data_IF_095082989094
#
_entry.id   IF_095082989094
#
_cell.length_a   1.000
_cell.length_b   1.000
_cell.length_c   1.000
_cell.angle_alpha   90.00
_cell.angle_beta   90.00
_cell.angle_gamma   90.00
#
_symmetry.space_group_name_H-M   'P 1'
#
loop_
_entity.id
_entity.type
_entity.pdbx_description
1 polymer ?
#
# COMPACT_ATOMS: atom_id res chain seq x y z
N UNK A 1 23.78 -11.13 9.74
CA UNK A 1 24.09 -9.84 10.60
C UNK A 1 22.79 -9.66 11.35
N UNK A 2 21.72 -9.45 12.21
CA UNK A 2 21.07 -8.99 13.11
C UNK A 2 20.74 -7.86 12.33
N UNK A 3 19.29 -7.46 12.02
CA UNK A 3 18.91 -6.20 11.36
C UNK A 3 19.20 -4.81 12.15
N UNK A 4 19.14 -5.17 13.57
CA UNK A 4 19.80 -4.17 14.08
C UNK A 4 21.41 -3.84 13.85
N UNK A 5 22.63 -4.36 13.39
CA UNK A 5 23.48 -4.23 13.56
C UNK A 5 23.99 -2.77 12.32
N UNK A 6 22.92 -2.78 10.92
CA UNK A 6 23.05 -2.00 10.28
C UNK A 6 22.14 -0.51 9.94
N UNK A 7 21.00 -0.64 11.27
CA UNK A 7 20.50 0.52 12.04
C UNK A 7 21.74 1.30 12.57
N UNK A 8 22.13 1.02 13.63
CA UNK A 8 23.06 1.10 14.43
C UNK A 8 24.09 2.55 13.82
N UNK A 9 24.28 2.32 12.71
CA UNK A 9 25.35 3.62 11.73
C UNK A 9 24.48 4.88 11.03
N UNK A 10 22.91 4.25 11.18
CA UNK A 10 22.40 5.49 10.32
C UNK A 10 21.42 6.77 11.31
N UNK A 11 22.06 7.72 10.31
CA UNK A 11 21.82 9.24 11.26
C UNK A 11 20.81 9.63 11.04
N UNK A 12 19.82 9.66 11.59
CA UNK A 12 18.30 9.87 11.05
C UNK A 12 17.58 10.73 12.38
N UNK A 13 16.61 11.14 12.09
CA UNK A 13 15.44 11.87 13.14
C UNK A 13 14.21 11.77 12.45
N UNK A 14 13.13 11.74 13.27
CA UNK A 14 11.76 11.72 13.14
C UNK A 14 11.31 13.06 13.48
N UNK A 15 10.58 13.31 12.64
CA UNK A 15 10.35 15.48 13.30
C UNK A 15 8.83 15.55 12.80
N UNK A 16 8.01 15.89 13.13
CA UNK A 16 6.59 16.19 12.91
C UNK A 16 6.31 17.82 13.63
N UNK A 17 5.74 18.70 12.68
CA UNK A 17 5.17 19.75 12.62
C UNK A 17 3.85 19.79 12.94
N UNK A 18 3.43 21.17 14.05
CA UNK A 18 1.88 21.33 13.83
C UNK A 18 1.77 23.18 13.69
N UNK A 19 0.81 22.80 13.04
CA UNK A 19 0.49 23.86 12.01
C UNK A 19 -0.92 24.48 12.40
N UNK A 20 -1.06 25.94 12.24
CA UNK A 20 -2.58 26.08 12.57
C UNK A 20 -3.39 26.28 11.26
N UNK A 21 -4.54 25.91 11.98
CA UNK A 21 -5.56 25.92 10.64
C UNK A 21 -5.93 27.05 9.79
N UNK A 22 -5.87 27.73 10.70
CA UNK A 22 -6.29 29.48 10.09
C UNK A 22 -5.06 30.09 9.26
N UNK A 23 -3.91 30.22 10.30
CA UNK A 23 -2.91 30.82 9.65
C UNK A 23 -1.79 30.07 8.99
N UNK A 24 -1.82 28.71 8.86
CA UNK A 24 -1.20 28.19 8.20
C UNK A 24 0.50 28.31 8.83
N UNK A 25 0.69 28.98 9.90
CA UNK A 25 2.03 28.82 10.75
C UNK A 25 2.33 27.62 11.49
N UNK A 26 3.32 27.70 11.55
CA UNK A 26 3.55 26.69 12.81
C UNK A 26 4.11 27.27 13.81
N UNK A 27 3.25 26.37 14.54
CA UNK A 27 2.84 26.38 16.36
C UNK A 27 4.19 25.65 17.06
N UNK A 28 4.30 24.42 16.46
CA UNK A 28 5.13 23.63 17.19
C UNK A 28 6.11 22.62 16.31
N UNK A 29 6.54 22.24 17.03
CA UNK A 29 7.94 21.02 15.94
C UNK A 29 8.50 20.38 17.23
N UNK A 30 8.32 18.96 16.89
CA UNK A 30 8.72 17.89 17.30
C UNK A 30 9.86 17.16 16.95
N UNK A 31 11.20 16.82 17.35
CA UNK A 31 11.74 15.87 17.01
C UNK A 31 12.39 14.91 17.61
N UNK A 32 12.99 14.03 17.10
CA UNK A 32 13.37 12.66 17.98
C UNK A 32 14.48 11.89 17.22
N UNK A 33 15.87 12.20 17.62
CA UNK A 33 17.01 11.86 16.89
C UNK A 33 16.84 10.02 16.99
N UNK A 34 18.11 9.53 16.57
CA UNK A 34 18.03 8.41 16.41
C UNK A 34 18.48 8.15 17.77
N UNK A 35 19.46 8.87 18.68
CA UNK A 35 20.35 8.65 19.72
C UNK A 35 19.54 9.16 21.34
N UNK A 36 18.02 9.06 20.52
CA UNK A 36 17.29 9.58 21.82
C UNK A 36 17.12 11.10 22.38
N UNK A 37 17.64 12.02 21.56
CA UNK A 37 18.01 13.46 22.07
C UNK A 37 16.66 13.61 21.59
N UNK A 38 15.64 14.52 22.11
CA UNK A 38 14.86 15.28 21.29
C UNK A 38 14.53 16.97 21.12
N UNK A 39 13.75 17.19 20.77
CA UNK A 39 13.71 18.64 19.64
C UNK A 39 12.07 18.97 20.45
N UNK A 40 11.63 19.93 20.94
CA UNK A 40 10.39 20.63 21.63
C UNK A 40 10.02 21.82 21.40
N UNK A 41 10.12 22.62 20.30
CA UNK A 41 9.96 24.42 20.00
C UNK A 41 9.64 24.63 18.70
N UNK A 42 9.15 25.83 18.59
CA UNK A 42 8.39 26.22 17.27
C UNK A 42 9.62 27.04 16.56
N UNK A 43 11.28 27.20 16.68
CA UNK A 43 11.87 27.45 16.13
C UNK A 43 12.41 26.71 14.93
N UNK A 44 12.61 27.06 13.78
CA UNK A 44 13.12 26.33 12.33
C UNK A 44 14.39 26.38 12.56
N UNK A 45 15.06 27.76 13.28
CA UNK A 45 16.65 27.64 12.87
C UNK A 45 17.17 26.95 14.29
N UNK A 46 16.71 26.85 14.88
CA UNK A 46 16.70 25.44 16.40
C UNK A 46 16.72 24.22 15.83
N UNK A 47 15.92 23.57 15.30
CA UNK A 47 15.62 22.71 14.79
C UNK A 47 17.00 22.27 13.83
N UNK A 48 17.13 23.09 12.80
CA UNK A 48 17.97 22.67 11.59
C UNK A 48 19.87 22.45 12.35
N UNK A 49 20.04 23.30 13.67
CA UNK A 49 20.65 22.87 14.36
C UNK A 49 20.65 21.39 14.73
N UNK A 50 19.28 21.16 15.79
CA UNK A 50 19.75 19.94 16.10
C UNK A 50 19.62 18.90 14.91
N UNK A 51 19.17 18.95 14.02
CA UNK A 51 19.00 18.17 12.68
C UNK A 51 20.60 18.00 12.04
N UNK A 52 21.51 18.97 12.48
CA UNK A 52 22.63 19.20 11.62
C UNK A 52 23.89 17.93 11.57
N UNK A 53 23.79 17.05 12.70
CA UNK A 53 24.54 15.75 12.57
C UNK A 53 23.27 14.39 11.94
N UNK A 54 22.33 14.41 11.27
CA UNK A 54 21.62 13.23 10.53
C UNK A 54 21.76 13.65 9.03
N UNK A 55 21.47 12.51 8.56
CA UNK A 55 21.32 12.55 7.14
C UNK A 55 20.00 12.04 6.70
N UNK A 56 19.20 11.33 7.49
CA UNK A 56 17.79 11.35 7.15
C UNK A 56 16.96 11.90 8.02
N UNK A 57 15.68 12.56 7.83
CA UNK A 57 14.95 12.95 8.11
C UNK A 57 13.28 12.46 7.87
N UNK A 58 12.65 11.66 8.38
CA UNK A 58 11.46 10.78 9.07
C UNK A 58 10.49 11.31 9.06
N UNK A 59 8.95 11.04 8.86
CA UNK A 59 8.10 11.76 9.30
C UNK A 59 6.45 10.89 9.04
N UNK A 60 5.96 11.03 9.21
CA UNK A 60 4.37 10.46 8.96
C UNK A 60 3.54 11.13 7.73
N UNK A 61 3.94 11.02 6.81
CA UNK A 61 3.03 12.42 5.46
C UNK A 61 4.29 12.73 5.32
N UNK A 62 5.38 13.16 6.07
CA UNK A 62 6.37 14.27 5.79
C UNK A 62 6.61 14.91 4.47
N UNK A 63 6.67 14.27 3.19
CA UNK A 63 6.78 14.52 2.08
C UNK A 63 5.41 16.09 1.71
N UNK A 64 4.46 15.42 2.09
CA UNK A 64 3.42 16.23 1.57
C UNK A 64 2.86 17.26 2.57
N UNK A 65 3.40 17.08 3.97
CA UNK A 65 2.84 17.72 4.86
C UNK A 65 3.98 18.68 5.20
N UNK A 66 4.75 18.12 6.41
CA UNK A 66 5.75 19.09 7.16
C UNK A 66 6.90 19.77 6.23
N UNK A 67 7.27 19.16 5.02
CA UNK A 67 8.38 19.39 4.36
C UNK A 67 7.70 21.00 3.57
N UNK A 68 7.00 21.15 3.26
CA UNK A 68 6.14 22.47 2.77
C UNK A 68 6.36 23.52 3.65
N UNK A 69 6.31 23.36 4.69
CA UNK A 69 6.18 23.91 6.15
C UNK A 69 8.08 24.65 6.73
N UNK A 70 8.94 23.38 6.37
CA UNK A 70 10.05 23.70 6.87
C UNK A 70 11.32 24.16 5.39
N UNK A 71 11.23 23.81 4.95
CA UNK A 71 12.01 24.05 3.47
C UNK A 71 11.24 25.15 2.07
N UNK A 72 10.62 26.29 2.84
CA UNK A 72 10.00 27.05 1.99
C UNK A 72 10.60 27.67 0.96
N UNK A 73 11.97 28.03 1.53
CA UNK A 73 12.79 28.85 0.79
C UNK A 73 14.26 28.14 0.44
N UNK A 74 14.26 27.06 1.18
CA UNK A 74 15.75 25.58 0.78
C UNK A 74 15.66 24.81 0.37
N UNK A 75 16.31 24.22 -0.60
CA UNK A 75 16.58 23.00 -1.01
C UNK A 75 16.63 22.36 0.40
N UNK A 76 15.94 20.98 0.33
CA UNK A 76 16.27 20.22 1.78
C UNK A 76 17.43 19.00 1.38
N UNK A 77 18.63 19.83 2.29
CA UNK A 77 19.42 18.83 2.44
C UNK A 77 19.87 17.48 3.00
N UNK A 78 18.64 16.75 3.52
CA UNK A 78 17.93 15.57 3.85
C UNK A 78 17.65 14.79 3.16
N UNK A 79 17.79 13.65 3.11
CA UNK A 79 16.37 12.51 2.25
C UNK A 79 15.69 12.30 3.39
N UNK A 80 14.16 12.57 3.05
CA UNK A 80 13.02 12.34 3.43
C UNK A 80 12.55 10.92 3.25
N UNK A 81 12.54 10.31 4.23
CA UNK A 81 11.69 9.40 4.28
C UNK A 81 10.15 9.64 5.13
N UNK A 82 9.09 8.92 4.02
CA UNK A 82 7.67 9.11 4.53
C UNK A 82 6.95 7.70 5.00
N UNK A 83 6.81 7.35 6.17
CA UNK A 83 6.52 5.86 6.50
C UNK A 83 4.99 5.51 5.77
N UNK A 84 3.76 6.84 5.69
CA UNK A 84 2.87 6.68 4.62
C UNK A 84 2.74 6.24 3.50
N UNK A 85 4.09 6.33 2.98
CA UNK A 85 4.03 5.56 1.76
C UNK A 85 4.59 4.45 1.53
N UNK A 86 5.20 3.82 2.87
CA UNK A 86 5.76 2.28 2.89
C UNK A 86 4.80 1.72 4.06
N UNK A 87 4.25 2.33 4.71
CA UNK A 87 2.41 1.61 5.53
C UNK A 87 2.24 0.50 4.78
N UNK A 88 1.55 0.99 3.28
CA UNK A 88 0.18 -0.19 2.56
C UNK A 88 1.15 -0.51 1.83
N UNK A 89 2.33 -0.67 1.55
CA UNK A 89 3.42 -1.12 0.58
C UNK A 89 3.95 -3.40 1.40
N UNK A 90 4.16 -2.51 2.82
CA UNK A 90 4.36 -3.55 3.66
C UNK A 90 3.51 -4.27 4.79
N UNK A 91 2.02 -3.54 4.81
CA UNK A 91 0.53 -3.78 5.48
C UNK A 91 -0.16 -3.70 4.95
N UNK A 92 -0.64 -4.08 3.51
CA UNK A 92 -1.45 -4.47 3.15
C UNK A 92 -2.60 -4.61 3.41
N UNK A 93 -2.32 -5.99 4.10
CA UNK A 93 -4.04 -5.80 4.63
C UNK A 93 -4.45 -5.12 6.12
N UNK A 94 -3.80 -4.51 6.29
CA UNK A 94 -4.26 -2.71 7.36
C UNK A 94 -5.61 -1.74 6.75
N UNK A 95 -6.62 -1.55 6.96
CA UNK A 95 -7.47 -1.01 5.98
C UNK A 95 -6.98 0.66 6.55
N UNK A 96 -6.58 1.13 7.38
CA UNK A 96 -5.99 2.75 7.54
C UNK A 96 -4.14 2.42 7.87
N UNK A 97 -4.00 3.83 7.33
CA UNK A 97 -1.99 3.54 7.75
C UNK A 97 -2.01 5.46 8.32
N UNK A 98 -2.79 5.99 8.72
CA UNK A 98 -2.59 7.04 9.87
C UNK A 98 -2.21 6.68 11.00
N UNK A 99 -1.34 7.30 11.87
CA UNK A 99 -1.03 7.21 12.82
C UNK A 99 -2.02 7.21 14.18
N UNK A 100 -2.62 6.93 15.07
CA UNK A 100 -3.37 6.62 15.56
C UNK A 100 -3.15 7.50 16.66
N UNK A 101 -3.86 8.80 16.35
CA UNK A 101 -4.00 10.11 17.99
C UNK A 101 -4.91 9.13 19.17
N UNK A 102 -3.77 9.29 20.07
CA UNK A 102 -4.30 8.84 21.18
C UNK A 102 -5.89 9.68 21.92
N UNK A 103 -6.47 8.78 22.66
CA UNK A 103 -7.85 9.54 22.19
C UNK A 103 -7.78 10.86 23.04
N UNK A 104 -8.35 12.29 22.51
CA UNK A 104 -8.51 13.24 22.19
C UNK A 104 -9.70 13.39 23.12
N UNK A 105 -10.43 12.16 23.81
CA UNK A 105 -11.43 12.66 25.33
C UNK A 105 -10.84 12.70 26.13
N UNK A 106 -9.97 12.37 27.02
CA UNK A 106 -9.60 12.37 28.28
C UNK A 106 -8.42 12.99 28.93
N UNK A 107 -7.50 14.12 28.05
CA UNK A 107 -7.17 15.40 28.51
C UNK A 107 -7.25 16.20 27.48
N UNK A 108 -7.45 17.71 28.07
CA UNK A 108 -7.10 19.17 27.29
C UNK A 108 -5.74 19.49 26.92
N UNK A 109 -4.68 18.41 27.02
CA UNK A 109 -3.63 18.11 26.57
C UNK A 109 -3.43 18.51 25.30
N UNK A 110 -2.62 19.74 24.82
CA UNK A 110 -2.31 20.06 23.38
C UNK A 110 -1.59 18.81 22.96
N UNK A 111 -1.73 18.79 22.05
CA UNK A 111 -0.93 17.57 20.57
C UNK A 111 0.28 17.68 20.86
N UNK A 112 1.15 16.95 21.66
CA UNK A 112 2.58 17.20 21.80
C UNK A 112 3.47 16.52 20.31
N UNK A 113 3.67 17.32 19.65
CA UNK A 113 4.61 16.93 18.20
C UNK A 113 6.07 15.71 18.48
N UNK A 114 5.99 15.55 19.69
CA UNK A 114 7.25 14.98 20.39
C UNK A 114 6.68 12.74 20.45
N UNK A 115 5.38 13.00 21.20
CA UNK A 115 4.35 11.66 21.12
C UNK A 115 4.38 11.22 19.87
N UNK A 116 4.00 12.28 18.63
CA UNK A 116 3.33 11.48 17.40
C UNK A 116 4.89 11.18 16.64
N UNK A 117 6.01 12.08 16.78
CA UNK A 117 7.67 11.49 16.53
C UNK A 117 7.72 10.16 17.15
N UNK A 118 7.16 9.69 18.08
CA UNK A 118 7.73 8.07 19.07
C UNK A 118 6.93 7.13 18.29
N UNK A 119 5.77 7.41 17.89
CA UNK A 119 5.03 7.03 16.99
C UNK A 119 5.10 6.30 15.84
N UNK A 120 5.77 7.53 15.13
CA UNK A 120 5.99 7.61 13.81
C UNK A 120 7.54 6.97 13.65
N UNK A 121 8.44 6.66 14.47
CA UNK A 121 10.03 6.00 15.11
C UNK A 121 9.28 4.58 14.78
N UNK A 122 8.47 4.11 15.86
CA UNK A 122 8.15 2.48 15.80
C UNK A 122 7.45 2.23 14.72
N UNK A 123 6.46 3.39 13.86
CA UNK A 123 6.28 2.49 12.57
C UNK A 123 7.60 2.29 11.82
N UNK A 124 8.27 3.40 11.78
CA UNK A 124 9.23 3.45 10.64
C UNK A 124 10.35 2.11 10.74
N UNK A 125 10.53 1.66 12.01
CA UNK A 125 11.63 0.42 12.36
C UNK A 125 10.13 -1.01 12.50
N UNK A 126 9.26 -0.86 12.43
CA UNK A 126 8.20 -2.26 11.98
C UNK A 126 8.20 -2.30 10.43
N UNK A 127 8.17 -0.97 9.96
CA UNK A 127 8.29 -1.24 8.15
C UNK A 127 9.65 -1.25 7.88
N UNK A 128 11.21 -1.36 8.48
CA UNK A 128 12.55 -1.89 8.44
C UNK A 128 12.53 -3.48 8.62
N UNK A 129 12.07 -3.89 10.09
CA UNK A 129 11.80 -4.83 10.42
C UNK A 129 11.13 -5.72 9.08
N UNK A 130 9.90 -5.42 9.04
CA UNK A 130 9.04 -5.62 7.68
C UNK A 130 9.76 -6.09 6.16
N UNK A 131 10.34 -4.86 6.03
CA UNK A 131 11.14 -5.12 4.75
C UNK A 131 12.13 -6.56 4.91
N UNK A 132 12.48 -6.06 5.56
CA UNK A 132 13.59 -7.09 5.91
C UNK A 132 13.32 -8.65 6.20
N UNK A 133 12.23 -8.85 6.31
CA UNK A 133 11.44 -9.87 6.39
C UNK A 133 10.89 -10.57 5.31
N UNK A 134 10.74 -9.68 4.20
CA UNK A 134 10.40 -9.91 3.03
C UNK A 134 11.58 -11.19 1.90
N UNK A 135 10.78 -12.13 1.76
CA UNK A 135 11.95 -12.70 0.55
C UNK A 135 12.84 -12.07 -0.65
N UNK A 136 13.85 -12.08 -0.43
CA UNK A 136 14.83 -10.91 -1.18
C UNK A 136 14.37 -11.21 -3.17
N UNK A 137 13.65 -12.01 -3.19
CA UNK A 137 12.70 -11.64 -4.82
C UNK A 137 11.94 -10.83 -4.79
N UNK A 138 11.11 -10.46 -3.57
CA UNK A 138 10.12 -9.45 -3.46
C UNK A 138 10.60 -8.51 -3.04
N UNK A 139 11.44 -8.08 -2.38
CA UNK A 139 12.32 -6.92 -2.08
C UNK A 139 13.14 -5.81 -3.22
N UNK A 140 13.50 -7.23 -4.17
CA UNK A 140 14.35 -6.58 -5.55
C UNK A 140 12.84 -6.01 -6.10
N UNK A 141 12.05 -6.76 -6.73
CA UNK A 141 10.65 -6.29 -7.00
C UNK A 141 10.16 -5.30 -6.68
N UNK A 142 10.09 -4.74 -5.88
CA UNK A 142 9.02 -3.63 -4.95
C UNK A 142 10.27 -2.29 -5.07
N UNK A 143 11.60 -2.32 -4.91
CA UNK A 143 12.58 -1.52 -5.18
C UNK A 143 12.72 -1.35 -6.52
N UNK A 144 12.82 -2.22 -7.32
CA UNK A 144 13.10 -2.10 -9.00
C UNK A 144 11.83 -1.26 -9.43
N UNK A 145 10.26 -1.38 -8.92
CA UNK A 145 9.22 -0.82 -9.24
C UNK A 145 9.12 0.59 -8.79
N UNK A 146 10.02 1.06 -7.98
CA UNK A 146 9.92 2.24 -7.03
C UNK A 146 11.07 3.38 -7.15
N UNK A 147 12.13 2.67 -7.60
CA UNK A 147 13.48 3.60 -7.94
C UNK A 147 13.68 4.62 -7.81
N UNK A 148 12.49 5.17 -8.86
CA UNK A 148 12.48 5.98 -9.73
C UNK A 148 11.56 7.29 -9.27
N UNK A 149 11.09 6.86 -8.29
CA UNK A 149 9.56 7.69 -6.92
C UNK A 149 10.57 8.14 -5.88
N UNK A 150 10.45 9.25 -6.18
CA UNK A 150 10.80 10.53 -4.82
C UNK A 150 10.66 10.17 -3.38
N UNK A 151 9.79 9.79 -3.76
CA UNK A 151 8.53 9.09 -2.07
C UNK A 151 9.02 8.01 -1.44
N UNK A 152 9.83 7.16 -1.94
CA UNK A 152 10.13 5.88 -1.65
C UNK A 152 11.71 6.14 -2.02
N UNK A 153 12.33 6.62 -2.71
CA UNK A 153 14.18 7.23 -2.39
C UNK A 153 14.54 6.95 -1.28
N UNK A 154 13.79 7.68 -0.38
CA UNK A 154 14.39 7.80 1.18
C UNK A 154 14.45 6.70 1.59
N UNK A 155 13.52 5.63 2.03
CA UNK A 155 13.28 4.04 2.60
C UNK A 155 14.10 3.08 1.61
N UNK A 156 14.17 3.30 0.87
CA UNK A 156 14.76 2.35 -0.35
C UNK A 156 16.65 2.84 0.57
N UNK A 157 16.95 3.77 0.31
CA UNK A 157 18.30 4.38 0.50
C UNK A 157 18.52 3.64 1.94
N UNK A 158 17.90 4.25 3.07
CA UNK A 158 18.31 3.46 4.20
C UNK A 158 18.06 2.26 4.43
N UNK A 159 16.95 1.28 3.90
CA UNK A 159 16.99 -0.27 4.06
C UNK A 159 18.73 -0.79 3.08
N UNK A 160 19.08 0.28 2.48
CA UNK A 160 20.25 -0.61 1.43
C UNK A 160 19.00 -1.23 0.54
N UNK A 161 18.21 -0.49 -0.18
CA UNK A 161 17.69 -1.51 -1.29
C UNK A 161 18.31 -2.19 -2.14
N UNK A 162 18.66 -3.41 -3.07
CA UNK A 162 18.86 -4.43 -4.18
C UNK A 162 18.05 -4.33 -5.05
N UNK A 163 18.23 -3.52 -6.33
CA UNK A 163 17.94 -3.50 -7.86
C UNK A 163 17.25 -5.13 -8.03
N UNK A 164 16.55 -5.18 -8.99
CA UNK A 164 16.58 -6.33 -10.14
C UNK A 164 17.28 -5.64 -11.26
N UNK A 165 18.44 -6.73 -11.97
CA UNK A 165 19.38 -6.31 -13.09
C UNK A 165 18.51 -6.08 -14.57
N UNK A 166 17.55 -6.90 -14.69
CA UNK A 166 16.53 -7.13 -15.66
C UNK A 166 15.95 -8.02 -15.20
N UNK A 167 14.40 -8.23 -16.29
CA UNK A 167 13.48 -8.99 -15.85
C UNK A 167 12.32 -8.91 -15.15
N UNK A 168 12.29 -7.71 -14.85
CA UNK A 168 11.08 -7.36 -13.97
C UNK A 168 9.66 -8.66 -14.37
N UNK A 169 9.10 -7.98 -15.41
CA UNK A 169 7.94 -9.31 -15.72
C UNK A 169 8.21 -10.28 -15.47
N UNK A 170 9.82 -11.00 -15.87
CA UNK A 170 9.59 -12.38 -15.31
C UNK A 170 9.79 -12.63 -14.19
N UNK A 171 10.14 -11.42 -13.24
CA UNK A 171 10.34 -11.65 -11.88
C UNK A 171 8.59 -11.65 -10.88
N UNK A 172 7.84 -11.00 -11.90
CA UNK A 172 6.78 -10.73 -11.28
C UNK A 172 6.14 -12.04 -11.71
N UNK A 173 6.11 -12.58 -12.94
CA UNK A 173 5.71 -13.59 -13.35
C UNK A 173 5.46 -15.17 -12.40
N UNK A 174 7.08 -15.32 -11.99
CA UNK A 174 7.41 -16.27 -10.68
C UNK A 174 7.15 -15.96 -9.91
N UNK A 175 6.57 -14.68 -8.77
CA UNK A 175 6.58 -14.36 -7.29
C UNK A 175 5.36 -14.91 -7.58
N UNK A 176 4.31 -14.63 -8.83
CA UNK A 176 2.59 -14.09 -8.77
C UNK A 176 2.13 -15.73 -9.79
N UNK A 177 2.78 -16.01 -9.08
CA UNK A 177 2.47 -18.01 -10.17
C UNK A 177 0.81 -18.27 -9.66
N UNK A 178 -0.05 -18.84 -10.22
CA UNK A 178 -1.53 -18.53 -9.75
C UNK A 178 -2.31 -17.57 -9.05
N UNK A 179 -1.40 -16.18 -8.88
CA UNK A 179 -2.35 -15.35 -8.77
C UNK A 179 -2.59 -14.25 -9.34
N UNK A 180 -1.88 -14.29 -10.66
CA UNK A 180 -2.68 -13.29 -11.50
C UNK A 180 -2.55 -14.02 -13.01
N UNK A 181 -3.20 -13.11 -14.17
CA UNK A 181 -3.22 -13.65 -15.01
C UNK A 181 -1.55 -13.80 -15.89
N UNK A 182 -1.33 -15.01 -16.54
CA UNK A 182 0.01 -15.83 -17.29
C UNK A 182 0.61 -14.57 -18.51
N UNK A 183 -0.88 -14.18 -19.60
CA UNK A 183 -0.77 -13.02 -20.27
C UNK A 183 -1.38 -11.55 -19.85
N UNK A 184 -1.36 -11.33 -18.92
CA UNK A 184 -0.83 -9.62 -18.01
C UNK A 184 0.09 -8.75 -19.00
N UNK A 185 -0.39 -7.76 -19.73
CA UNK A 185 0.58 -6.54 -20.10
C UNK A 185 1.67 -6.47 -19.40
N UNK A 186 2.27 -7.11 -18.30
CA UNK A 186 3.57 -6.88 -17.11
C UNK A 186 4.49 -5.48 -17.90
N UNK A 187 4.83 -5.79 -18.74
CA UNK A 187 5.78 -4.44 -19.67
C UNK A 187 4.85 -3.15 -19.72
N UNK A 188 3.49 -2.93 -19.70
CA UNK A 188 3.16 -1.86 -20.09
C UNK A 188 3.24 -1.37 -18.52
N UNK A 189 2.19 -2.33 -17.59
CA UNK A 189 2.17 -1.78 -16.03
C UNK A 189 3.61 -1.62 -15.12
N UNK A 190 4.43 -2.49 -15.51
CA UNK A 190 5.87 -1.67 -15.18
C UNK A 190 5.86 -0.69 -15.66
N UNK A 191 5.79 -0.18 -16.62
CA UNK A 191 5.91 1.68 -17.48
C UNK A 191 5.25 2.32 -16.86
N UNK A 192 4.17 1.93 -16.92
CA UNK A 192 3.24 3.11 -17.24
C UNK A 192 2.55 3.49 -15.15
N UNK A 193 2.22 2.00 -14.39
CA UNK A 193 1.48 2.36 -13.41
C UNK A 193 2.28 1.70 -12.28
N UNK A 194 3.95 2.27 -12.14
CA UNK A 194 5.12 0.96 -11.05
C UNK A 194 4.47 1.17 -9.72
N UNK A 195 4.14 2.58 -9.43
CA UNK A 195 3.94 2.38 -7.59
C UNK A 195 2.37 1.59 -7.61
N UNK A 196 1.35 2.11 -8.59
CA UNK A 196 -0.21 1.53 -8.59
C UNK A 196 0.40 -0.50 -8.66
N UNK A 197 1.05 -0.85 -9.34
CA UNK A 197 1.16 -1.86 -9.62
C UNK A 197 2.04 -2.75 -8.50
N UNK A 198 3.07 -1.76 -7.62
CA UNK A 198 3.27 -2.59 -6.14
C UNK A 198 3.11 -2.90 -4.98
N UNK A 199 1.53 -1.64 -5.32
CA UNK A 199 0.37 -1.76 -3.92
C UNK A 199 -0.15 -2.78 -4.46
N UNK A 200 -1.03 -3.31 -5.83
CA UNK A 200 -1.46 -4.31 -6.54
C UNK A 200 -0.93 -5.79 -6.38
N UNK A 201 0.56 -5.33 -6.31
CA UNK A 201 1.32 -6.74 -6.22
C UNK A 201 1.37 -6.95 -4.62
N UNK A 202 1.37 -6.00 -3.75
CA UNK A 202 1.14 -5.89 -2.54
C UNK A 202 -0.17 -6.46 -1.62
N UNK A 203 -1.26 -5.99 -2.38
CA UNK A 203 -2.58 -6.86 -2.08
C UNK A 203 -3.30 -7.99 -2.28
N UNK A 204 -2.34 -8.19 -3.50
CA UNK A 204 -2.97 -9.41 -3.93
C UNK A 204 -2.17 -10.80 -3.32
N UNK A 205 -0.90 -10.44 -2.20
CA UNK A 205 0.03 -11.23 -1.61
C UNK A 205 -0.34 -11.66 -0.30
N UNK A 206 -2.06 -10.82 0.04
CA UNK A 206 -2.53 -10.78 1.26
C UNK A 206 -2.83 -12.39 1.07
N UNK A 207 -2.95 -12.85 2.71
CA UNK A 207 -3.91 -14.01 2.68
C UNK A 207 -4.99 -14.18 3.33
N UNK A 208 -5.51 -12.93 3.93
CA UNK A 208 -6.87 -12.08 4.24
C UNK A 208 -7.55 -11.92 2.75
N UNK A 209 -8.78 -12.92 2.58
CA UNK A 209 -9.63 -12.45 1.10
C UNK A 209 -10.40 -11.33 1.78
N UNK A 210 -10.40 -10.91 2.45
CA UNK A 210 -10.88 -9.24 3.15
C UNK A 210 -10.28 -8.22 3.41
N UNK A 211 -9.19 -8.54 2.38
CA UNK A 211 -8.52 -6.87 2.26
C UNK A 211 -9.17 -6.24 1.39
N UNK A 212 -9.59 -5.21 1.85
CA UNK A 212 -9.59 -3.88 0.70
C UNK A 212 -8.77 -2.82 0.51
N UNK A 213 -8.18 -2.40 -0.91
CA UNK A 213 -7.50 -1.35 -1.10
C UNK A 213 -7.98 -0.38 0.10
N UNK A 214 -6.09 0.42 0.36
CA UNK A 214 -6.44 1.11 1.61
C UNK A 214 -7.42 2.48 1.24
N UNK A 215 -7.57 3.15 2.01
CA UNK A 215 -8.56 4.45 1.01
C UNK A 215 -7.46 5.82 0.85
N UNK A 216 -6.62 5.86 1.49
CA UNK A 216 -5.22 6.75 1.45
C UNK A 216 -4.82 6.10 -0.38
N UNK A 217 -4.55 4.97 -0.46
CA UNK A 217 -4.13 4.53 -1.55
C UNK A 217 -4.88 4.43 -2.89
N UNK A 218 -6.34 4.48 -2.51
CA UNK A 218 -7.30 4.69 -3.89
C UNK A 218 -7.14 6.38 -4.07
N UNK A 219 -6.67 6.89 -2.90
CA UNK A 219 -6.49 8.67 -2.77
C UNK A 219 -5.66 9.08 -4.02
N UNK A 220 -3.94 8.43 -3.68
CA UNK A 220 -3.60 9.38 -4.23
C UNK A 220 -2.79 8.51 -5.38
N UNK A 221 -3.11 7.11 -5.47
CA UNK A 221 -2.76 6.31 -6.59
C UNK A 221 -4.43 5.20 -7.47
N UNK A 222 -5.05 6.24 -7.93
CA UNK A 222 -6.68 5.65 -8.57
C UNK A 222 -6.58 5.03 -9.43
N UNK A 223 -5.47 4.18 -9.75
CA UNK A 223 -5.47 3.47 -11.22
C UNK A 223 -4.47 2.17 -10.49
N UNK A 224 -5.00 2.03 -9.41
CA UNK A 224 -4.43 0.56 -8.30
C UNK A 224 -5.28 -0.35 -8.38
N UNK A 225 -7.15 -0.17 -8.56
CA UNK A 225 -8.16 -0.83 -8.82
C UNK A 225 -8.05 -1.58 -10.13
N UNK A 226 -7.71 -0.35 -11.13
CA UNK A 226 -7.40 -0.94 -12.90
C UNK A 226 -6.28 -1.72 -12.71
N UNK A 227 -5.34 -1.53 -12.52
CA UNK A 227 -4.18 -2.08 -12.30
C UNK A 227 -4.61 -3.38 -11.50
N UNK A 228 -5.43 -4.21 -10.64
CA UNK A 228 -5.90 -5.29 -10.12
C UNK A 228 -6.34 -5.65 -11.16
N UNK A 229 -7.58 -5.23 -11.71
CA UNK A 229 -8.10 -5.21 -12.93
C UNK A 229 -7.53 -6.23 -14.12
N UNK A 230 -6.66 -5.30 -14.44
CA UNK A 230 -5.51 -6.20 -15.51
C UNK A 230 -4.96 -7.15 -15.32
N UNK A 231 -4.44 -7.52 -13.86
CA UNK A 231 -3.46 -8.60 -13.57
C UNK A 231 -4.65 -9.58 -12.93
N UNK A 232 -6.00 -9.59 -12.80
CA UNK A 232 -6.78 -10.72 -12.32
C UNK A 232 -8.12 -10.81 -12.76
N UNK A 233 -8.86 -9.53 -13.50
CA UNK A 233 -10.34 -9.99 -13.78
C UNK A 233 -10.51 -9.99 -15.51
N UNK A 234 -9.19 -9.64 -15.90
CA UNK A 234 -9.65 -9.74 -17.47
C UNK A 234 -8.85 -11.08 -18.00
N UNK A 235 -10.09 -11.91 -18.66
CA UNK A 235 -9.37 -13.28 -18.59
C UNK A 235 -9.13 -13.12 -19.97
N UNK A 236 -7.81 -14.32 -20.12
CA UNK A 236 -7.18 -13.89 -21.56
C UNK A 236 -7.91 -15.26 -22.30
N UNK A 237 -7.58 -14.69 -23.66
CA UNK A 237 -8.13 -15.45 -24.65
C UNK A 237 -7.51 -17.01 -24.83
N UNK A 238 -6.14 -17.25 -24.43
CA UNK A 238 -5.44 -18.37 -24.60
C UNK A 238 -5.88 -19.06 -23.18
N UNK A 239 -6.84 -18.94 -22.42
CA UNK A 239 -7.17 -19.94 -21.22
C UNK A 239 -5.83 -20.08 -20.62
N UNK A 240 -5.22 -19.13 -19.58
CA UNK A 240 -4.28 -19.73 -18.83
C UNK A 240 -4.56 -20.17 -17.80
N UNK A 241 -3.91 -20.85 -17.04
CA UNK A 241 -3.92 -21.36 -15.37
C UNK A 241 -5.04 -20.63 -14.40
N UNK A 242 -4.84 -19.50 -14.41
CA UNK A 242 -5.06 -18.91 -13.42
C UNK A 242 -6.59 -18.16 -14.01
N UNK A 243 -6.69 -18.03 -15.43
CA UNK A 243 -8.48 -17.58 -15.45
C UNK A 243 -9.40 -18.45 -15.66
N UNK A 244 -8.61 -19.74 -16.06
CA UNK A 244 -9.36 -21.49 -16.03
C UNK A 244 -9.76 -21.55 -14.55
N UNK A 245 -8.95 -21.23 -13.58
CA UNK A 245 -9.38 -21.70 -12.06
C UNK A 245 -10.30 -20.43 -11.19
N UNK A 246 -9.83 -19.59 -11.25
CA UNK A 246 -10.10 -18.41 -10.58
C UNK A 246 -11.32 -17.44 -11.31
N UNK A 247 -11.36 -17.54 -12.32
CA UNK A 247 -12.71 -17.33 -13.33
C UNK A 247 -13.70 -17.91 -13.71
N UNK A 248 -13.70 -19.17 -13.49
CA UNK A 248 -14.61 -20.06 -13.67
C UNK A 248 -15.68 -19.97 -12.45
N UNK A 249 -16.91 -19.89 -12.90
CA UNK A 249 -17.92 -19.05 -12.14
C UNK A 249 -18.53 -20.70 -11.45
N UNK A 250 -18.46 -21.85 -11.78
CA UNK A 250 -18.97 -23.25 -11.75
C UNK A 250 -17.78 -23.56 -10.74
N UNK A 251 -16.65 -23.72 -10.86
CA UNK A 251 -15.97 -23.93 -10.36
C UNK A 251 -15.76 -23.44 -8.74
N UNK A 252 -15.63 -21.78 -9.21
CA UNK A 252 -16.06 -20.80 -7.28
C UNK A 252 -17.40 -21.13 -6.47
N UNK A 253 -18.28 -21.59 -7.69
CA UNK A 253 -19.68 -21.87 -6.74
C UNK A 253 -19.65 -23.21 -6.09
N UNK A 254 -19.13 -24.37 -6.79
CA UNK A 254 -18.46 -25.09 -5.65
C UNK A 254 -17.64 -25.29 -4.82
N UNK A 255 -16.81 -24.85 -4.96
CA UNK A 255 -15.64 -24.32 -3.72
C UNK A 255 -16.12 -23.58 -2.52
N UNK A 256 -16.96 -22.11 -2.87
CA UNK A 256 -17.21 -21.11 -2.06
C UNK A 256 -18.93 -21.48 -1.23
N UNK A 257 -19.80 -22.75 -2.21
CA UNK A 257 -20.69 -22.68 -1.37
C UNK A 257 -21.17 -24.24 -1.61
N UNK A 258 -20.77 -25.06 -2.05
CA UNK A 258 -20.57 -26.63 -2.45
C UNK A 258 -21.93 -26.69 -3.19
N UNK A 259 -22.19 -25.65 -4.19
CA UNK A 259 -22.89 -26.17 -5.24
C UNK A 259 -22.51 -26.71 -6.70
N UNK A 260 -23.06 -27.80 -6.94
CA UNK A 260 -22.56 -27.91 -8.21
C UNK A 260 -23.14 -27.48 -9.69
N UNK A 261 -24.13 -26.56 -9.57
CA UNK A 261 -24.93 -25.96 -10.28
C UNK A 261 -25.84 -24.62 -10.08
N UNK A 262 -25.67 -23.82 -11.08
CA UNK A 262 -26.70 -22.63 -10.52
C UNK A 262 -27.96 -22.87 -10.80
N UNK A 263 -28.99 -22.00 -9.98
CA UNK A 263 -30.33 -22.77 -10.13
C UNK A 263 -30.89 -21.93 -11.84
N UNK A 264 -31.80 -22.89 -12.39
CA UNK A 264 -32.50 -22.41 -13.60
C UNK A 264 -33.89 -21.79 -13.01
N UNK A 265 -34.21 -21.32 -14.11
CA UNK A 265 -35.83 -20.10 -14.03
C UNK A 265 -36.65 -20.61 -15.37
N UNK A 266 -37.40 -21.35 -15.07
CA UNK A 266 -38.56 -21.81 -16.15
C UNK A 266 -37.31 -22.42 -17.32
N UNK A 267 -36.22 -23.36 -17.28
CA UNK A 267 -35.19 -23.80 -18.12
C UNK A 267 -34.08 -23.07 -18.14
N UNK A 268 -34.19 -22.04 -18.29
CA UNK A 268 -33.09 -20.96 -18.55
C UNK A 268 -32.26 -20.48 -17.24
N UNK A 269 -30.34 -20.97 -17.52
CA UNK A 269 -29.76 -20.54 -16.81
C UNK A 269 -29.19 -18.88 -16.67
N UNK A 270 -30.13 -18.35 -15.91
CA UNK A 270 -30.40 -16.82 -15.81
C UNK A 270 -29.14 -16.17 -14.40
N UNK A 271 -29.48 -17.49 -13.49
CA UNK A 271 -28.32 -16.85 -12.69
C UNK A 271 -26.67 -16.99 -12.51
N UNK A 272 -27.18 -18.03 -13.54
CA UNK A 272 -25.24 -18.33 -13.86
C UNK A 272 -24.82 -17.21 -15.11
N UNK A 273 -26.23 -17.11 -15.97
CA UNK A 273 -25.21 -16.12 -17.18
C UNK A 273 -25.50 -14.47 -16.17
N UNK A 274 -25.87 -14.51 -15.33
CA UNK A 274 -25.65 -13.11 -14.47
C UNK A 274 -24.20 -13.03 -13.98
N UNK A 275 -24.05 -13.74 -13.21
CA UNK A 275 -22.29 -14.25 -12.88
C UNK A 275 -21.50 -13.60 -13.82
N UNK A 276 -21.84 -14.85 -14.83
CA UNK A 276 -20.60 -14.49 -15.96
C UNK A 276 -20.63 -13.55 -16.41
N UNK A 277 -21.45 -12.23 -16.81
CA UNK A 277 -22.01 -11.01 -16.98
C UNK A 277 -21.00 -10.16 -15.84
N UNK A 278 -20.81 -10.47 -14.60
CA UNK A 278 -20.65 -9.41 -13.60
C UNK A 278 -18.79 -10.25 -13.92
N UNK A 279 -18.49 -11.12 -14.11
CA UNK A 279 -17.24 -11.65 -14.07
C UNK A 279 -16.84 -11.35 -14.89
N UNK A 280 -17.14 -10.52 -16.10
CA UNK A 280 -17.08 -10.45 -17.27
C UNK A 280 -16.93 -8.26 -17.52
N UNK A 281 -17.11 -8.16 -16.16
CA UNK A 281 -17.31 -6.49 -15.82
C UNK A 281 -18.09 -6.29 -16.54
N UNK A 282 -19.40 -6.63 -17.19
CA UNK A 282 -20.31 -6.13 -17.82
C UNK A 282 -21.55 -5.26 -16.74
N UNK A 283 -22.40 -4.08 -17.03
CA UNK A 283 -22.87 -3.63 -16.39
C UNK A 283 -24.55 -4.47 -16.27
N UNK A 284 -25.19 -4.76 -15.84
CA UNK A 284 -26.22 -5.64 -16.02
C UNK A 284 -27.16 -5.40 -14.49
N UNK A 285 -28.58 -5.86 -15.01
CA UNK A 285 -29.28 -5.58 -14.15
C UNK A 285 -30.21 -6.96 -14.17
N UNK A 286 -30.17 -7.73 -12.23
CA UNK A 286 -30.50 -9.05 -12.43
C UNK A 286 -32.05 -8.92 -11.58
N UNK A 287 -32.83 -9.45 -11.89
CA UNK A 287 -34.46 -9.54 -11.56
C UNK A 287 -34.57 -10.64 -11.23
N UNK A 288 -34.68 -11.09 -9.76
CA UNK A 288 -35.44 -12.75 -9.53
C UNK A 288 -36.45 -12.62 -8.05
N UNK A 289 -36.86 -13.65 -7.78
CA UNK A 289 -38.25 -13.51 -6.63
C UNK A 289 -37.43 -13.61 -5.69
N UNK A 290 -38.39 -13.19 -4.88
CA UNK A 290 -38.03 -13.35 -3.11
C UNK A 290 -37.65 -14.61 -2.66
N UNK A 291 -36.17 -14.85 -1.97
CA UNK A 291 -35.66 -16.69 -1.92
C UNK A 291 -34.90 -16.97 -3.45
N UNK A 292 -35.17 -15.96 -4.97
CA UNK A 292 -34.44 -16.27 -5.95
C UNK A 292 -32.49 -16.24 -5.92
N UNK A 293 -32.12 -16.51 -4.69
CA UNK A 293 -30.67 -16.37 -4.62
C UNK A 293 -29.80 -15.64 -5.10
N UNK A 294 -30.47 -14.28 -5.10
CA UNK A 294 -29.68 -13.24 -5.47
C UNK A 294 -28.35 -12.59 -5.19
N UNK A 295 -28.34 -12.87 -3.74
CA UNK A 295 -27.02 -12.97 -3.23
C UNK A 295 -26.15 -13.83 -4.15
N UNK A 296 -26.21 -15.25 -4.41
CA UNK A 296 -25.62 -15.42 -5.43
C UNK A 296 -24.78 -15.07 -6.56
N UNK A 297 -25.38 -14.09 -7.06
CA UNK A 297 -25.08 -13.10 -8.42
C UNK A 297 -23.54 -12.05 -7.97
N UNK A 298 -23.64 -12.13 -6.95
CA UNK A 298 -22.68 -11.07 -6.48
C UNK A 298 -21.80 -11.69 -5.37
N UNK A 299 -21.69 -12.46 -4.87
CA UNK A 299 -20.63 -12.94 -3.81
C UNK A 299 -19.75 -13.73 -5.04
N UNK A 300 -19.84 -14.98 -5.88
CA UNK A 300 -18.93 -14.98 -7.03
C UNK A 300 -18.13 -13.84 -7.07
N UNK A 301 -18.26 -13.00 -7.78
CA UNK A 301 -17.46 -11.76 -8.36
C UNK A 301 -17.04 -11.16 -7.46
N UNK A 302 -17.14 -11.11 -6.21
CA UNK A 302 -16.02 -10.45 -5.29
C UNK A 302 -15.26 -11.29 -4.75
N UNK A 303 -15.20 -12.41 -5.09
CA UNK A 303 -14.59 -13.67 -4.45
C UNK A 303 -13.08 -13.62 -5.08
N UNK A 304 -13.43 -13.10 -6.14
CA UNK A 304 -12.28 -12.70 -6.77
C UNK A 304 -11.33 -11.52 -7.08
N UNK A 305 -11.58 -10.78 -5.80
CA UNK A 305 -11.18 -9.42 -5.42
C UNK A 305 -9.89 -9.73 -4.72
#
# INVERSE_FOLDING_TARGET
MPIWSRLINIRYAIVDVEVGLKNHKIHDIGALRHDGATYHKASKKELFEFLSSTDYICGHNIIHHDAKYLFTDKTCQWILVDTLYISPLLFPERPYHKLLKDDKLISDQMNNPVNDCEKAKALLLDEIARWHSLPDAKRRLFASLLKDRKEFEGFLSMVGAVYANKGISELISNLYVNKICQHAELDMLIKQYPCELAYALALIDTIDHHSITPGWVLYNYPRVEFVIKLLRHNRCNEGCVYCNTQLDVLHNLKIFFGYEQFRTYEGEALQEQAVQAAVKGKSLLAIFPTGGGKSLCFIPSKTVL
#
